data_IF_710093277469
#
_entry.id   IF_710093277469
#
_cell.length_a   1.000
_cell.length_b   1.000
_cell.length_c   1.000
_cell.angle_alpha   90.00
_cell.angle_beta   90.00
_cell.angle_gamma   90.00
#
_symmetry.space_group_name_H-M   'P 1'
#
loop_
_entity.id
_entity.type
_entity.pdbx_description
1 polymer ?
#
# COMPACT_ATOMS: atom_id res chain seq x y z
N UNK A 1 -10.24 -6.92 10.00
CA UNK A 1 -11.20 -6.23 10.22
C UNK A 1 -10.75 -5.30 11.33
N UNK A 2 -11.42 -3.94 11.44
CA UNK A 2 -11.21 -3.18 13.12
C UNK A 2 -12.17 -2.50 13.06
N UNK A 3 -12.80 -2.89 14.15
CA UNK A 3 -14.33 -1.98 14.72
C UNK A 3 -13.82 -1.03 16.03
N UNK A 4 -14.16 0.17 15.75
CA UNK A 4 -13.53 1.32 16.55
C UNK A 4 -15.07 2.23 17.17
N UNK A 5 -14.98 2.33 18.81
CA UNK A 5 -15.80 2.20 19.80
C UNK A 5 -15.07 3.79 19.91
N UNK A 6 -16.30 4.69 20.38
CA UNK A 6 -15.99 6.33 21.47
C UNK A 6 -17.35 5.92 22.46
N UNK A 7 -16.67 5.84 23.56
CA UNK A 7 -17.91 6.31 24.55
C UNK A 7 -18.92 5.00 24.29
N UNK A 8 -18.34 3.78 23.64
CA UNK A 8 -19.25 2.91 23.50
C UNK A 8 -20.18 2.93 22.44
N UNK A 9 -20.29 3.56 21.22
CA UNK A 9 -20.92 4.02 20.56
C UNK A 9 -19.95 3.50 19.54
N UNK A 10 -20.51 2.90 18.61
CA UNK A 10 -19.64 2.30 17.18
C UNK A 10 -19.54 3.36 16.47
N UNK A 11 -18.03 3.84 15.92
CA UNK A 11 -17.82 4.53 14.90
C UNK A 11 -17.53 4.15 13.35
N UNK A 12 -18.30 3.35 13.13
CA UNK A 12 -18.40 3.18 11.56
C UNK A 12 -17.57 3.35 10.62
N UNK A 13 -17.41 4.75 10.45
CA UNK A 13 -16.58 4.74 9.61
C UNK A 13 -15.24 5.74 10.03
N UNK A 14 -15.00 5.45 11.68
CA UNK A 14 -13.79 5.86 11.90
C UNK A 14 -13.76 6.84 12.84
N UNK A 15 -12.32 7.27 12.71
CA UNK A 15 -12.14 8.66 12.92
C UNK A 15 -10.89 9.13 13.38
N UNK A 16 -10.25 10.17 13.65
CA UNK A 16 -8.80 10.53 14.72
C UNK A 16 -8.52 9.13 15.72
N UNK A 17 -9.17 8.19 16.17
CA UNK A 17 -8.72 7.30 16.87
C UNK A 17 -8.01 6.42 16.52
N UNK A 18 -8.84 5.86 15.05
CA UNK A 18 -8.84 5.05 14.30
C UNK A 18 -7.12 5.33 13.49
N UNK A 19 -7.17 6.58 12.76
CA UNK A 19 -6.13 7.31 11.87
C UNK A 19 -5.00 7.58 13.29
N UNK A 20 -4.79 7.22 14.28
CA UNK A 20 -3.38 7.42 15.14
C UNK A 20 -3.05 5.75 15.58
N UNK A 21 -4.32 4.55 15.72
CA UNK A 21 -3.70 3.34 15.47
C UNK A 21 -3.02 3.03 14.78
N UNK A 22 -3.36 3.49 13.01
CA UNK A 22 -3.28 2.57 11.93
C UNK A 22 -1.42 3.39 11.33
N UNK A 23 -1.02 4.42 11.92
CA UNK A 23 -0.15 5.64 11.83
C UNK A 23 0.82 4.69 13.27
N UNK A 24 0.50 4.66 14.62
CA UNK A 24 1.42 3.77 15.25
C UNK A 24 1.56 2.48 14.95
N UNK A 25 0.85 1.59 14.24
CA UNK A 25 0.98 0.16 14.21
C UNK A 25 2.34 0.30 13.07
N UNK A 26 1.94 1.06 11.91
CA UNK A 26 2.85 1.24 11.04
C UNK A 26 4.34 1.13 11.18
N UNK A 27 4.49 2.77 12.31
CA UNK A 27 5.63 3.04 12.64
C UNK A 27 6.20 1.94 13.45
N UNK A 28 5.57 1.60 14.42
CA UNK A 28 6.05 0.51 15.69
C UNK A 28 6.61 -0.68 15.11
N UNK A 29 5.94 -1.30 13.80
CA UNK A 29 6.07 -3.02 13.02
C UNK A 29 7.57 -1.71 12.14
N UNK A 30 7.45 -1.28 11.45
CA UNK A 30 8.67 -0.80 11.09
C UNK A 30 10.14 -0.62 11.86
N UNK A 31 9.83 -0.06 12.97
CA UNK A 31 10.56 0.55 14.00
C UNK A 31 11.32 -0.99 14.45
N UNK A 32 10.41 -2.29 14.92
CA UNK A 32 11.15 -2.89 15.46
C UNK A 32 11.30 -3.91 14.07
N UNK A 33 10.98 -3.94 13.07
CA UNK A 33 11.62 -4.84 11.43
C UNK A 33 13.25 -4.01 11.28
N UNK A 34 13.56 -2.96 11.36
CA UNK A 34 14.66 -2.33 11.21
C UNK A 34 15.77 -2.73 11.91
N UNK A 35 15.27 -1.95 13.66
CA UNK A 35 16.05 -2.63 14.79
C UNK A 35 16.50 -3.99 15.15
N UNK A 36 16.02 -4.60 14.19
CA UNK A 36 16.04 -6.16 14.21
C UNK A 36 16.72 -6.77 12.94
N UNK A 37 17.14 -6.11 12.17
CA UNK A 37 17.32 -6.56 10.96
C UNK A 37 16.31 -7.81 9.94
N UNK A 38 15.04 -7.62 10.48
CA UNK A 38 14.10 -8.40 10.07
C UNK A 38 14.09 -8.34 8.59
N UNK A 39 14.10 -7.47 8.11
CA UNK A 39 13.78 -7.41 6.31
C UNK A 39 15.50 -7.78 5.76
N UNK A 40 15.49 -8.59 5.20
CA UNK A 40 16.80 -9.03 4.54
C UNK A 40 16.06 -8.90 2.68
N UNK A 41 16.75 -7.66 2.47
CA UNK A 41 16.30 -7.17 0.72
C UNK A 41 16.81 -8.25 -0.15
N UNK A 42 16.04 -9.04 -0.71
CA UNK A 42 16.93 -9.18 -1.99
C UNK A 42 17.85 -8.40 -2.61
N UNK A 43 19.00 -8.72 -3.39
CA UNK A 43 20.09 -7.64 -3.74
C UNK A 43 19.56 -7.14 -4.72
N UNK A 44 18.61 -7.16 -5.20
CA UNK A 44 17.87 -6.02 -5.98
C UNK A 44 16.11 -5.56 -6.26
N UNK A 45 15.86 -6.22 -4.47
CA UNK A 45 14.20 -5.90 -4.13
C UNK A 45 14.48 -4.90 -3.51
N UNK A 46 14.33 -3.66 -3.12
CA UNK A 46 13.57 -2.70 -2.76
C UNK A 46 11.96 -3.03 -2.22
N UNK A 47 12.03 -3.66 -0.87
CA UNK A 47 10.65 -3.95 -0.31
C UNK A 47 10.29 -2.80 0.72
N UNK A 48 9.40 -2.03 0.44
CA UNK A 48 8.96 -1.21 1.25
C UNK A 48 7.50 -1.79 2.02
N UNK A 49 7.30 -2.14 3.20
CA UNK A 49 6.35 -2.06 3.97
C UNK A 49 5.41 -0.95 4.18
N UNK A 50 4.32 -1.50 3.74
CA UNK A 50 3.05 -0.28 4.13
C UNK A 50 2.21 -0.81 4.87
N UNK A 51 1.22 0.50 5.73
CA UNK A 51 0.60 0.13 6.55
C UNK A 51 -0.48 -1.28 6.42
N UNK A 52 -0.96 -1.25 5.04
CA UNK A 52 -1.40 -1.71 4.40
C UNK A 52 -0.80 -3.75 4.95
N UNK A 53 0.10 -3.58 4.66
CA UNK A 53 0.83 -4.92 4.63
C UNK A 53 0.28 -5.56 6.30
N UNK A 54 0.80 -4.67 6.85
CA UNK A 54 0.70 -4.96 8.80
C UNK A 54 -0.68 -5.22 9.06
N UNK A 55 -1.83 -4.63 7.92
CA UNK A 55 -2.95 -4.90 8.67
C UNK A 55 -3.80 -6.07 7.71
N UNK A 56 -3.55 -6.55 6.86
CA UNK A 56 -3.45 -7.77 5.86
C UNK A 56 -3.93 -8.99 7.21
N UNK A 57 -5.03 -9.09 7.39
CA UNK A 57 -5.73 -10.45 8.34
C UNK A 57 -5.75 -10.22 9.67
N UNK A 58 -5.33 -9.07 9.99
CA UNK A 58 -5.71 -7.93 11.21
C UNK A 58 -7.16 -7.84 11.92
N UNK A 59 -7.25 -8.30 12.85
CA UNK A 59 -8.45 -8.03 13.55
C UNK A 59 -8.31 -7.08 14.76
N UNK A 60 -8.47 -6.18 15.06
CA UNK A 60 -8.63 -5.32 15.86
C UNK A 60 -9.90 -4.97 16.57
N UNK A 61 -9.80 -4.17 18.27
CA UNK A 61 -11.13 -3.01 18.09
C UNK A 61 -10.15 -2.24 19.50
N UNK A 62 -11.06 -1.45 18.66
CA UNK A 62 -10.07 0.56 19.44
C UNK A 62 -11.24 0.60 19.97
N UNK A 63 -11.22 0.91 21.62
CA UNK A 63 -12.01 1.77 22.28
C UNK A 63 -11.54 2.74 23.14
N UNK A 64 -12.53 3.75 22.90
CA UNK A 64 -11.86 5.14 23.65
C UNK A 64 -12.73 5.68 24.36
N UNK A 65 -12.12 5.78 25.50
CA UNK A 65 -13.25 7.07 26.65
C UNK A 65 -12.91 8.42 26.29
N UNK A 66 -13.50 9.08 25.67
CA UNK A 66 -13.13 10.79 25.52
C UNK A 66 -14.34 11.77 26.21
N UNK A 67 -14.09 12.59 27.41
CA UNK A 67 -14.60 13.87 27.84
C UNK A 67 -16.11 14.31 26.92
N UNK A 68 -15.37 14.87 25.88
CA UNK A 68 -15.99 15.55 24.93
C UNK A 68 -15.96 15.15 23.73
N UNK A 69 -16.86 14.32 23.35
CA UNK A 69 -16.49 14.29 21.85
C UNK A 69 -16.67 14.44 20.63
N UNK A 70 -16.19 14.85 19.62
CA UNK A 70 -16.93 15.62 18.66
C UNK A 70 -17.36 14.60 17.33
N UNK A 71 -18.25 14.49 17.02
CA UNK A 71 -18.34 13.30 15.91
C UNK A 71 -18.83 14.28 14.47
N UNK A 72 -18.31 13.89 13.71
CA UNK A 72 -18.46 14.55 11.96
C UNK A 72 -20.11 13.47 11.82
N UNK A 73 -21.04 14.74 11.91
CA UNK A 73 -22.62 14.41 11.95
C UNK A 73 -23.39 13.60 13.20
N UNK A 74 -24.80 13.86 12.68
CA UNK A 74 -25.56 13.53 13.73
C UNK A 74 -25.56 12.12 14.26
N UNK A 75 -24.70 11.10 12.90
CA UNK A 75 -24.88 9.79 12.93
C UNK A 75 -23.99 9.22 13.85
N UNK A 76 -22.96 10.07 14.53
CA UNK A 76 -21.77 9.61 15.59
C UNK A 76 -20.85 8.42 14.64
N UNK A 77 -21.16 8.45 13.62
CA UNK A 77 -19.86 7.75 13.04
C UNK A 77 -18.15 7.61 12.97
N UNK A 78 -18.05 8.82 12.71
CA UNK A 78 -16.34 9.74 12.77
C UNK A 78 -16.38 10.09 14.16
N UNK A 79 -15.61 9.97 14.53
CA UNK A 79 -14.94 10.88 15.57
C UNK A 79 -13.99 11.79 14.89
N UNK A 80 -13.91 13.21 15.08
CA UNK A 80 -13.50 14.70 14.77
C UNK A 80 -12.16 14.92 15.48
N UNK A 81 -12.33 15.03 16.79
CA UNK A 81 -11.20 15.06 17.70
C UNK A 81 -10.19 14.82 17.35
N UNK A 82 -8.77 16.16 17.10
CA UNK A 82 -7.40 16.09 16.43
C UNK A 82 -6.56 15.52 17.26
N UNK A 83 -6.54 16.03 18.60
CA UNK A 83 -6.20 15.38 19.95
C UNK A 83 -6.06 14.00 20.27
N UNK A 84 -7.21 13.39 19.87
CA UNK A 84 -7.27 11.68 19.86
C UNK A 84 -6.30 11.03 19.21
N UNK A 85 -6.03 11.55 18.44
CA UNK A 85 -5.15 10.99 17.10
C UNK A 85 -4.16 11.21 17.86
N UNK A 86 -3.40 11.96 18.28
CA UNK A 86 -1.60 11.97 18.87
C UNK A 86 -1.75 11.13 20.32
N UNK A 87 -2.66 11.11 21.24
CA UNK A 87 -2.96 10.32 22.10
C UNK A 87 -2.93 9.17 22.15
N UNK A 88 -3.57 8.33 21.10
CA UNK A 88 -4.08 6.89 20.53
C UNK A 88 -2.63 6.59 20.19
N UNK A 89 -1.76 7.06 19.28
CA UNK A 89 -0.55 6.92 18.42
C UNK A 89 0.41 6.69 19.39
N UNK A 90 0.64 7.78 20.37
CA UNK A 90 1.85 7.65 21.76
C UNK A 90 1.59 5.85 22.37
N UNK A 91 0.00 6.09 22.66
CA UNK A 91 -0.35 4.46 23.46
C UNK A 91 0.03 3.86 23.04
N UNK A 92 -0.56 3.47 22.02
CA UNK A 92 -0.80 2.31 20.67
C UNK A 92 0.99 2.17 20.14
N UNK A 93 1.61 2.87 20.45
CA UNK A 93 3.18 2.84 19.39
C UNK A 93 4.43 2.15 20.92
N UNK A 94 4.17 3.17 21.65
CA UNK A 94 5.16 2.35 22.95
C UNK A 94 4.40 0.68 23.46
N UNK A 95 3.01 0.51 23.78
CA UNK A 95 2.54 -0.95 24.16
C UNK A 95 3.29 -1.47 23.20
N UNK A 96 2.77 -1.30 21.36
CA UNK A 96 3.36 -2.37 20.53
C UNK A 96 4.55 -2.91 20.48
N UNK A 97 5.81 -1.38 20.64
CA UNK A 97 6.83 -1.90 20.86
C UNK A 97 7.06 -3.24 22.07
N UNK A 98 6.78 -2.25 23.37
CA UNK A 98 6.72 -2.96 24.92
C UNK A 98 6.66 -4.83 24.30
N UNK A 99 5.05 -4.77 23.64
CA UNK A 99 4.90 -6.21 23.59
C UNK A 99 5.76 -6.92 22.78
N UNK A 100 6.56 -6.83 21.62
CA UNK A 100 7.46 -6.86 20.43
C UNK A 100 8.95 -7.28 21.24
N UNK A 101 9.04 -6.45 22.06
CA UNK A 101 10.67 -7.00 22.93
C UNK A 101 10.15 -7.90 23.95
N UNK A 102 9.15 -7.97 24.67
CA UNK A 102 8.90 -9.67 25.11
C UNK A 102 8.61 -10.62 24.39
N UNK A 103 8.31 -9.99 23.03
CA UNK A 103 7.47 -11.39 22.23
C UNK A 103 8.52 -11.17 20.76
N UNK A 104 9.94 -11.29 20.91
CA UNK A 104 10.57 -11.16 19.85
C UNK A 104 10.08 -12.04 18.66
N UNK A 105 9.96 -13.76 18.77
CA UNK A 105 9.42 -14.45 17.97
C UNK A 105 7.86 -13.95 17.52
N UNK A 106 6.85 -13.33 17.89
CA UNK A 106 5.69 -12.82 17.72
C UNK A 106 5.88 -12.09 16.58
N UNK A 107 7.19 -10.90 16.59
CA UNK A 107 7.29 -9.92 16.32
C UNK A 107 8.31 -10.11 14.53
N UNK A 108 8.79 -11.46 14.74
CA UNK A 108 9.40 -11.82 13.47
C UNK A 108 8.32 -12.89 12.88
N UNK A 109 7.44 -13.33 13.34
CA UNK A 109 6.03 -14.00 12.44
C UNK A 109 5.52 -13.43 11.98
N UNK A 110 5.05 -11.80 12.53
CA UNK A 110 4.39 -10.86 11.95
C UNK A 110 5.04 -10.11 10.78
N UNK A 111 6.06 -9.79 11.00
CA UNK A 111 7.23 -8.96 10.05
C UNK A 111 7.19 -9.90 8.59
N UNK A 112 7.63 -11.40 8.88
CA UNK A 112 7.22 -12.71 7.89
C UNK A 112 5.94 -12.64 6.97
N UNK A 113 4.95 -12.60 7.68
CA UNK A 113 3.55 -12.44 7.10
C UNK A 113 3.48 -10.92 6.28
N UNK A 114 3.94 -10.13 6.99
CA UNK A 114 3.94 -8.27 6.55
C UNK A 114 4.80 -8.21 4.83
N UNK A 115 5.89 -9.20 4.98
CA UNK A 115 6.57 -8.95 4.06
C UNK A 115 5.75 -10.10 2.62
N UNK A 116 4.98 -11.03 3.18
CA UNK A 116 4.50 -12.06 1.92
C UNK A 116 3.48 -11.04 1.82
N UNK A 117 2.87 -10.48 2.07
CA UNK A 117 1.80 -9.52 1.54
C UNK A 117 1.76 -8.41 0.95
N UNK A 118 3.46 -7.94 1.39
CA UNK A 118 4.24 -6.88 0.17
C UNK A 118 4.50 -7.53 -1.11
N UNK A 119 4.95 -8.80 -1.22
CA UNK A 119 5.79 -9.30 -2.18
C UNK A 119 4.44 -9.82 -3.01
N UNK A 120 3.63 -10.06 -2.40
CA UNK A 120 2.23 -10.60 -3.58
C UNK A 120 1.26 -9.05 -3.80
N UNK A 121 1.47 -7.88 -3.33
CA UNK A 121 0.89 -6.87 -3.85
C UNK A 121 1.67 -6.09 -5.09
N UNK A 122 2.92 -6.44 -5.08
CA UNK A 122 4.04 -6.16 -5.87
C UNK A 122 4.05 -6.72 -6.84
N UNK A 123 3.75 -8.14 -6.73
CA UNK A 123 3.44 -9.18 -8.09
C UNK A 123 2.12 -8.59 -8.81
N UNK A 124 1.11 -8.43 -8.20
CA UNK A 124 -0.44 -8.21 -8.40
C UNK A 124 -0.05 -6.62 -9.40
N UNK A 125 0.93 -5.76 -8.49
CA UNK A 125 0.80 -4.40 -9.47
C UNK A 125 1.41 -4.68 -10.94
N UNK A 126 2.71 -5.34 -10.47
CA UNK A 126 3.50 -5.94 -11.87
C UNK A 126 2.32 -6.42 -12.75
N UNK A 127 1.93 -7.70 -12.75
CA UNK A 127 1.05 -8.06 -13.01
C UNK A 127 0.17 -7.10 -14.03
N UNK A 128 -1.12 -6.56 -13.17
CA UNK A 128 -1.31 -5.67 -13.47
C UNK A 128 -1.14 -4.31 -14.79
N UNK A 129 -0.06 -3.83 -14.47
CA UNK A 129 0.94 -3.19 -15.35
C UNK A 129 1.26 -4.19 -17.20
N UNK A 130 1.65 -5.35 -16.69
CA UNK A 130 1.87 -6.01 -17.46
C UNK A 130 0.42 -6.15 -18.60
N UNK A 131 -0.61 -6.53 -17.88
CA UNK A 131 -1.64 -6.50 -18.96
C UNK A 131 -2.10 -4.69 -19.01
N UNK A 132 -2.45 -4.11 -18.34
CA UNK A 132 -2.41 -3.16 -19.29
C UNK A 132 -1.54 -2.36 -20.43
N UNK A 133 -0.22 -2.63 -20.20
CA UNK A 133 0.63 -2.51 -21.75
C UNK A 133 0.37 -3.30 -22.85
N UNK A 134 -0.26 -4.89 -22.50
CA UNK A 134 -0.51 -5.65 -23.73
C UNK A 134 -2.18 -5.13 -24.19
N UNK A 135 -2.62 -4.90 -23.20
CA UNK A 135 -4.28 -4.45 -23.68
C UNK A 135 -4.28 -3.28 -24.60
N UNK A 136 -2.81 -2.22 -23.60
CA UNK A 136 -2.57 -1.13 -24.74
C UNK A 136 -2.02 -1.32 -26.04
N UNK A 137 -0.99 -1.96 -26.38
CA UNK A 137 -0.54 -2.66 -27.19
C UNK A 137 -1.27 -3.83 -28.43
N UNK A 138 -1.82 -4.76 -27.45
CA UNK A 138 -2.79 -5.70 -28.38
C UNK A 138 -4.16 -6.11 -28.33
N UNK A 139 -4.21 -4.84 -27.55
CA UNK A 139 -6.26 -5.60 -27.61
C UNK A 139 -7.18 -4.22 -28.67
N UNK A 140 -6.42 -3.98 -29.20
CA UNK A 140 -7.13 -2.65 -30.66
C UNK A 140 -5.87 -2.45 -31.37
N UNK A 141 -5.67 -3.17 -32.58
CA UNK A 141 -4.91 -2.70 -33.37
C UNK A 141 -4.11 -1.06 -33.08
N UNK A 142 -3.11 -1.04 -33.01
CA UNK A 142 -3.10 0.53 -32.70
C UNK A 142 -3.43 1.12 -34.14
N UNK A 143 -4.46 2.01 -33.95
CA UNK A 143 -5.27 2.31 -35.47
C UNK A 143 -4.09 2.55 -36.57
N UNK A 144 -4.49 1.74 -37.66
CA UNK A 144 -3.87 1.05 -38.75
C UNK A 144 -2.43 1.57 -39.06
N UNK A 145 -2.17 2.89 -38.59
CA UNK A 145 -1.25 3.76 -39.70
C UNK A 145 0.11 3.66 -38.54
N UNK A 146 0.12 3.01 -37.22
CA UNK A 146 1.20 3.39 -36.19
C UNK A 146 1.19 1.78 -35.92
N UNK A 147 2.60 1.84 -35.74
CA UNK A 147 3.38 0.12 -35.06
C UNK A 147 4.27 0.89 -34.11
N UNK A 148 4.72 -0.26 -33.11
CA UNK A 148 5.17 -0.28 -32.28
C UNK A 148 6.65 -0.67 -32.04
N UNK A 149 7.59 -0.23 -31.55
CA UNK A 149 8.54 -0.62 -31.53
C UNK A 149 9.01 -2.52 -30.89
N UNK A 150 9.81 -3.17 -31.27
CA UNK A 150 9.91 -4.52 -30.67
C UNK A 150 11.10 -4.29 -29.11
N UNK A 151 11.67 -3.14 -29.24
CA UNK A 151 12.86 -3.24 -28.07
C UNK A 151 11.67 -2.31 -26.98
N UNK A 152 11.81 -2.76 -25.78
CA UNK A 152 11.48 -2.29 -24.52
C UNK A 152 12.21 -0.80 -24.01
N UNK A 153 13.08 -0.67 -24.11
CA UNK A 153 14.49 0.16 -23.67
C UNK A 153 13.89 1.42 -24.56
N UNK A 154 13.88 2.25 -23.86
CA UNK A 154 13.43 3.45 -24.66
C UNK A 154 15.19 4.73 -25.05
N UNK A 155 15.85 3.92 -25.22
CA UNK A 155 17.72 4.08 -24.69
C UNK A 155 17.98 3.55 -26.72
N UNK A 156 17.36 2.16 -26.92
CA UNK A 156 17.43 1.47 -27.74
C UNK A 156 16.34 1.51 -28.94
N UNK A 157 15.77 2.91 -28.99
CA UNK A 157 14.20 2.75 -29.51
C UNK A 157 14.02 3.85 -30.48
N UNK A 158 13.43 3.96 -31.63
CA UNK A 158 13.82 5.00 -32.57
C UNK A 158 12.43 5.60 -33.26
N UNK A 159 11.96 6.54 -33.49
CA UNK A 159 10.32 7.26 -33.57
C UNK A 159 10.77 7.70 -34.74
N UNK A 160 9.81 6.83 -35.87
CA UNK A 160 9.66 7.18 -37.18
C UNK A 160 8.76 7.61 -37.82
N UNK A 161 8.74 8.94 -38.34
CA UNK A 161 7.84 9.65 -38.90
C UNK A 161 7.77 9.76 -40.00
N UNK A 162 6.14 9.06 -40.57
CA UNK A 162 6.25 8.55 -42.33
C UNK A 162 5.21 9.70 -42.59
N UNK A 163 5.16 10.26 -44.10
CA UNK A 163 3.93 10.33 -44.57
C UNK A 163 3.34 9.25 -45.59
N UNK A 164 1.95 9.18 -45.44
CA UNK A 164 1.26 8.09 -45.70
C UNK A 164 1.11 6.64 -45.67
N UNK A 165 0.60 5.69 -46.23
CA UNK A 165 0.75 4.56 -45.68
C UNK A 165 1.13 3.11 -46.70
N UNK A 166 2.03 4.20 -47.61
CA UNK A 166 2.91 3.41 -48.23
C UNK A 166 4.39 3.15 -48.11
N UNK A 167 4.75 4.28 -47.71
CA UNK A 167 6.05 4.84 -46.76
C UNK A 167 5.81 3.87 -45.27
N UNK A 168 4.62 4.21 -44.30
CA UNK A 168 4.30 3.40 -43.25
C UNK A 168 4.75 1.48 -43.87
N UNK A 169 4.00 1.54 -44.41
CA UNK A 169 4.06 0.65 -45.14
C UNK A 169 6.21 -0.71 -44.74
N UNK A 170 6.42 0.30 -45.81
CA UNK A 170 7.99 -0.31 -45.84
C UNK A 170 8.51 -0.02 -44.50
N UNK A 171 8.43 0.91 -43.80
CA UNK A 171 8.89 1.04 -42.52
C UNK A 171 8.38 -0.02 -41.18
N UNK A 172 7.67 -0.69 -41.47
CA UNK A 172 7.11 -1.85 -40.68
C UNK A 172 7.82 -3.08 -41.22
N UNK A 173 8.10 -3.36 -42.11
CA UNK A 173 9.13 -4.47 -42.67
C UNK A 173 10.11 -4.40 -42.58
N UNK A 174 11.08 -3.33 -41.74
CA UNK A 174 11.96 -2.97 -41.59
C UNK A 174 12.83 -3.32 -40.20
N UNK A 175 11.52 -3.38 -39.12
CA UNK A 175 11.46 -3.07 -37.74
C UNK A 175 11.74 -4.58 -38.14
#
# INVERSE_FOLDING_TARGET
NILTFVNNINTIEGGTHLSGFRSALTRAMNNHASKNNLIKAKKNEKISLTGEDFREGLTAIISVKVAEPQFEGQTKTKLGNGDVKGVVDKIVYEGILDFLEQNPSIGRKVIEKALLAARSRSAAKKARELIRRKSALGGSSLPGKLADCSNRDPNFCELYLVEGDSAGGSAKQGL
#
